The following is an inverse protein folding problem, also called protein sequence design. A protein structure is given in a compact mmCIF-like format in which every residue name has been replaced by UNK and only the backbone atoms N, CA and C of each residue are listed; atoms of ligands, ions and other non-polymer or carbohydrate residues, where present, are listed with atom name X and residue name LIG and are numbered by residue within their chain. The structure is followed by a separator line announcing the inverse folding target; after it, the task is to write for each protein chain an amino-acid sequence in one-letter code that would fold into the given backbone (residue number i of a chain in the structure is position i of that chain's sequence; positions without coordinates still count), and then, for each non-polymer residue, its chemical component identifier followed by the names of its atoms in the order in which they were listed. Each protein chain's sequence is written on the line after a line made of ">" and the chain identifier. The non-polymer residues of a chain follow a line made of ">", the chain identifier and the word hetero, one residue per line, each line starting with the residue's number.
data_IF_328933387119
#
_entry.id   IF_328933387119
#
_cell.length_a   1.000
_cell.length_b   1.000
_cell.length_c   1.000
_cell.angle_alpha   90.00
_cell.angle_beta   90.00
_cell.angle_gamma   90.00
#
_symmetry.space_group_name_H-M   'P 1'
#
loop_
_entity.id
_entity.type
_entity.pdbx_description
1 polymer ?
#
# COMPACT_ATOMS: atom_id res chain seq x y z
N UNK A 1 -2.44 -23.53 -23.41
CA UNK A 1 -3.06 -24.07 -22.59
C UNK A 1 -2.03 -25.12 -22.24
N UNK A 2 -1.33 -24.90 -20.74
CA UNK A 2 -0.71 -25.81 -20.08
C UNK A 2 -0.46 -25.30 -18.52
N UNK A 3 -1.35 -25.70 -17.89
CA UNK A 3 -1.17 -25.45 -16.23
C UNK A 3 -0.08 -25.92 -15.82
N UNK A 4 0.84 -25.42 -16.11
CA UNK A 4 2.54 -25.92 -15.74
C UNK A 4 2.35 -25.99 -14.31
N UNK A 5 2.36 -27.33 -13.59
CA UNK A 5 2.19 -27.94 -12.80
C UNK A 5 2.68 -27.33 -11.68
N UNK A 6 2.09 -26.58 -10.59
CA UNK A 6 2.27 -25.88 -9.68
C UNK A 6 2.63 -26.87 -7.98
N UNK A 7 4.14 -27.54 -8.53
CA UNK A 7 4.72 -28.28 -7.44
C UNK A 7 5.13 -27.07 -6.57
N UNK A 8 4.62 -26.64 -5.95
CA UNK A 8 4.93 -25.33 -4.87
C UNK A 8 4.81 -25.81 -3.61
N UNK A 9 5.95 -26.41 -3.13
CA UNK A 9 6.15 -26.87 -1.99
C UNK A 9 4.92 -26.44 -0.77
N UNK A 10 4.24 -27.32 -0.13
CA UNK A 10 3.19 -27.30 0.53
C UNK A 10 3.62 -27.30 2.50
N UNK A 11 3.88 -26.15 2.89
CA UNK A 11 3.92 -26.08 3.62
C UNK A 11 3.08 -25.62 5.11
N UNK A 12 3.56 -26.69 5.89
CA UNK A 12 2.27 -26.83 7.19
C UNK A 12 2.78 -26.86 8.37
N UNK A 13 4.09 -26.34 8.73
CA UNK A 13 5.25 -26.34 9.66
C UNK A 13 5.19 -24.33 9.86
N UNK A 14 4.47 -24.02 11.10
CA UNK A 14 4.24 -22.85 11.57
C UNK A 14 5.90 -21.53 11.63
N UNK A 15 6.55 -22.38 11.95
CA UNK A 15 8.38 -21.45 11.85
C UNK A 15 8.78 -21.58 10.77
N UNK A 16 8.44 -22.39 9.67
CA UNK A 16 9.04 -22.15 8.27
C UNK A 16 7.63 -20.84 7.42
N UNK A 17 6.28 -21.39 8.02
CA UNK A 17 5.55 -19.98 7.92
C UNK A 17 5.96 -18.76 8.08
N UNK A 18 6.39 -18.73 9.70
CA UNK A 18 6.67 -17.34 10.05
C UNK A 18 7.83 -16.63 8.99
N UNK A 19 8.44 -17.78 9.17
CA UNK A 19 9.88 -16.82 8.27
C UNK A 19 9.62 -16.66 6.73
N UNK A 20 9.19 -17.48 6.15
CA UNK A 20 8.54 -17.05 4.48
C UNK A 20 7.28 -15.77 4.45
N UNK A 21 6.62 -15.64 5.62
CA UNK A 21 5.73 -14.33 5.41
C UNK A 21 7.10 -13.24 5.88
N UNK A 22 7.36 -13.05 6.77
CA UNK A 22 8.56 -12.17 6.99
C UNK A 22 9.55 -11.60 6.12
N UNK A 23 10.00 -12.84 5.44
CA UNK A 23 11.00 -12.89 4.01
C UNK A 23 10.07 -11.91 3.37
N UNK A 24 9.11 -12.34 2.74
CA UNK A 24 8.17 -11.57 1.72
C UNK A 24 7.27 -10.00 2.47
N UNK A 25 7.28 -9.87 3.68
CA UNK A 25 6.56 -8.28 4.24
C UNK A 25 7.42 -7.97 5.14
N UNK A 26 8.41 -8.40 5.63
CA UNK A 26 8.82 -7.25 6.64
C UNK A 26 10.42 -7.19 6.43
N UNK A 27 10.85 -7.81 5.38
CA UNK A 27 12.25 -7.63 4.46
C UNK A 27 11.91 -6.59 4.58
N UNK A 28 13.85 -5.51 3.95
CA UNK A 28 13.62 -4.66 3.07
C UNK A 28 12.97 -4.58 1.82
N UNK A 29 12.93 -5.69 0.74
CA UNK A 29 12.78 -6.57 -0.46
C UNK A 29 11.10 -6.60 0.09
N UNK A 30 10.32 -6.90 1.07
CA UNK A 30 8.99 -7.57 1.11
C UNK A 30 8.59 -5.98 1.16
N UNK A 31 9.04 -5.16 1.78
CA UNK A 31 8.88 -3.64 1.42
C UNK A 31 7.43 -3.34 2.49
N UNK A 32 6.86 -4.10 3.30
CA UNK A 32 5.65 -4.04 4.26
C UNK A 32 4.43 -3.99 3.03
N UNK A 33 4.15 -4.88 2.44
CA UNK A 33 3.48 -4.71 1.22
C UNK A 33 2.06 -5.26 1.65
N UNK A 34 1.02 -4.23 1.16
CA UNK A 34 -0.30 -4.73 1.74
C UNK A 34 -0.61 -6.15 1.26
N UNK A 35 -1.52 -6.47 2.05
CA UNK A 35 -2.10 -7.87 2.12
C UNK A 35 -1.78 -8.12 0.46
N UNK A 36 -2.61 -7.56 -0.71
CA UNK A 36 -2.96 -8.77 -1.77
C UNK A 36 -1.39 -8.87 -2.29
N UNK A 37 -0.80 -8.00 -2.25
CA UNK A 37 0.75 -7.93 -3.05
C UNK A 37 1.64 -9.31 -1.90
N UNK A 38 1.31 -9.25 -0.86
CA UNK A 38 2.18 -9.79 0.36
C UNK A 38 1.56 -11.51 -0.59
N UNK A 39 0.34 -11.88 -0.49
CA UNK A 39 -0.58 -12.94 -0.98
C UNK A 39 0.22 -13.15 -2.32
N UNK A 40 -0.31 -12.30 -3.22
CA UNK A 40 0.51 -12.94 -4.74
C UNK A 40 2.30 -13.15 -4.72
N UNK A 41 2.81 -12.63 -4.07
CA UNK A 41 4.25 -12.84 -3.77
C UNK A 41 4.27 -13.87 -3.05
N UNK A 42 3.50 -14.83 -2.14
CA UNK A 42 3.97 -15.74 -1.30
C UNK A 42 3.27 -16.89 -2.52
N UNK A 43 2.55 -17.00 -2.65
CA UNK A 43 1.75 -17.76 -3.60
C UNK A 43 1.93 -18.21 -4.69
N UNK A 44 3.29 -17.35 -5.68
CA UNK A 44 3.85 -17.87 -6.03
C UNK A 44 4.79 -18.93 -6.10
N UNK A 45 5.48 -19.18 -4.82
CA UNK A 45 6.38 -20.15 -4.80
C UNK A 45 5.25 -20.83 -3.75
N UNK A 46 4.88 -20.42 -2.88
CA UNK A 46 4.23 -21.55 -1.92
C UNK A 46 3.31 -21.74 -1.68
N UNK A 47 2.57 -22.83 -1.28
CA UNK A 47 1.46 -23.16 -0.75
C UNK A 47 0.98 -23.90 0.59
N UNK A 48 -0.06 -23.01 0.85
CA UNK A 48 -0.56 -23.76 2.58
C UNK A 48 -2.10 -23.51 2.73
N UNK A 49 -2.68 -24.48 3.37
CA UNK A 49 -4.09 -23.98 4.00
C UNK A 49 -4.83 -23.12 4.31
N UNK A 50 -5.31 -22.00 3.50
CA UNK A 50 -5.47 -20.90 4.34
C UNK A 50 -4.74 -19.73 3.88
N UNK A 51 -4.13 -19.79 3.30
CA UNK A 51 -3.22 -18.82 3.23
C UNK A 51 -3.67 -17.47 3.05
N UNK A 52 -4.46 -17.00 2.40
CA UNK A 52 -5.20 -15.37 2.46
C UNK A 52 -5.42 -15.16 3.83
N UNK A 53 -6.14 -16.23 5.08
CA UNK A 53 -6.65 -16.17 6.01
C UNK A 53 -5.20 -15.45 7.11
N UNK A 54 -4.34 -16.45 6.69
CA UNK A 54 -2.92 -16.57 7.74
C UNK A 54 -1.95 -15.00 7.10
N UNK A 55 -2.20 -15.03 5.72
CA UNK A 55 -1.34 -13.89 5.01
C UNK A 55 -2.36 -12.34 5.93
N UNK A 56 -3.23 -12.23 5.84
CA UNK A 56 -4.04 -11.21 6.54
C UNK A 56 -3.91 -11.10 7.64
N UNK A 57 -3.96 -12.02 8.54
CA UNK A 57 -3.22 -12.17 9.87
C UNK A 57 -2.39 -11.38 10.16
N UNK A 58 -1.41 -11.61 9.54
CA UNK A 58 0.15 -11.32 9.63
C UNK A 58 0.11 -9.75 9.39
N UNK A 59 0.18 -9.50 7.87
CA UNK A 59 -0.21 -7.69 7.72
C UNK A 59 -1.28 -7.37 8.24
N UNK A 60 -2.33 -7.72 9.66
CA UNK A 60 -2.84 -6.79 10.42
C UNK A 60 -2.04 -6.69 11.41
N UNK A 61 -1.70 -7.95 12.09
CA UNK A 61 -0.47 -7.12 13.12
C UNK A 61 0.64 -6.81 13.18
N UNK A 62 1.06 -6.62 11.69
CA UNK A 62 2.67 -5.78 11.39
C UNK A 62 1.93 -4.24 12.31
N UNK A 63 3.56 -4.27 13.25
CA UNK A 63 3.55 -2.88 13.75
C UNK A 63 3.35 -1.89 12.65
N UNK A 64 4.27 -1.60 11.88
CA UNK A 64 5.06 -0.93 11.01
C UNK A 64 3.79 -0.68 9.95
N UNK A 65 3.07 -1.65 9.36
CA UNK A 65 1.84 -0.99 8.26
C UNK A 65 0.84 -0.27 9.44
N UNK A 66 0.52 -0.66 10.17
CA UNK A 66 -0.65 0.11 11.57
C UNK A 66 -0.14 1.88 11.55
N UNK A 67 1.48 1.54 12.07
CA UNK A 67 1.45 3.58 12.04
C UNK A 67 1.45 3.92 10.96
N UNK A 68 1.88 3.51 9.94
CA UNK A 68 1.60 3.94 8.50
C UNK A 68 0.11 4.23 7.74
N UNK A 69 -0.60 3.42 8.41
CA UNK A 69 -1.86 3.51 7.77
C UNK A 69 -3.15 4.19 8.99
N UNK A 70 -3.58 5.20 8.55
CA UNK A 70 -4.26 5.83 9.42
C UNK A 70 -5.15 5.48 9.54
N UNK A 71 -6.02 5.24 10.74
CA UNK A 71 -7.28 4.76 11.46
C UNK A 71 -8.62 5.49 10.57
N UNK A 72 -9.54 4.85 10.26
CA UNK A 72 -10.84 5.24 9.31
C UNK A 72 -11.75 6.82 10.31
N UNK A 73 -11.20 6.50 11.47
CA UNK A 73 -12.09 7.46 12.42
C UNK A 73 -10.65 8.60 12.90
N UNK A 74 -9.72 7.95 12.82
CA UNK A 74 -8.75 9.74 12.87
C UNK A 74 -8.91 10.54 11.68
N UNK A 75 -9.51 10.43 10.58
CA UNK A 75 -9.87 10.60 9.32
C UNK A 75 -10.45 12.44 9.80
N UNK A 76 -10.14 13.47 9.98
CA UNK A 76 -10.75 14.53 9.73
C UNK A 76 -11.90 14.93 8.71
N UNK A 77 -13.08 15.40 8.90
CA UNK A 77 -14.07 16.24 8.02
C UNK A 77 -13.45 16.91 6.90
N UNK A 78 -12.84 16.54 5.78
CA UNK A 78 -12.38 16.98 4.61
C UNK A 78 -13.05 18.39 4.32
N UNK A 79 -12.64 19.62 4.43
CA UNK A 79 -12.88 20.80 4.23
C UNK A 79 -12.43 21.06 2.70
N UNK A 80 -13.28 22.14 1.84
CA UNK A 80 -13.64 22.35 0.50
C UNK A 80 -12.06 23.58 0.34
N UNK A 81 -11.21 23.33 -0.36
CA UNK A 81 -10.20 23.90 -0.18
C UNK A 81 -11.06 25.60 -1.27
N UNK A 82 -10.47 26.89 -0.75
CA UNK A 82 -11.28 28.16 -1.68
C UNK A 82 -10.02 28.01 -2.99
N UNK A 83 -11.51 28.08 -4.08
CA UNK A 83 -11.29 28.03 -5.34
C UNK A 83 -9.81 28.97 -5.72
N UNK A 84 -8.63 28.89 -5.92
CA UNK A 84 -7.68 29.76 -7.17
C UNK A 84 -8.63 30.65 -7.82
N UNK A 85 -8.93 31.63 -7.89
CA UNK A 85 -9.21 32.81 -8.71
C UNK A 85 -9.94 33.53 -7.83
N UNK A 86 -10.33 33.84 -6.43
CA UNK A 86 -10.81 35.17 -5.80
C UNK A 86 -9.53 35.82 -5.79
N UNK A 87 -8.38 35.44 -5.92
CA UNK A 87 -7.54 36.86 -5.78
C UNK A 87 -6.17 36.46 -6.45
N UNK A 88 -6.25 37.26 -7.75
CA UNK A 88 -5.02 37.27 -8.60
C UNK A 88 -4.05 38.39 -8.21
N UNK A 89 -3.13 38.46 -7.58
CA UNK A 89 -2.22 39.09 -7.09
C UNK A 89 -1.55 40.15 -8.18
N UNK A 90 -2.00 39.29 -9.72
CA UNK A 90 -0.92 39.84 -11.34
C UNK A 90 -1.68 40.81 -11.73
N UNK A 91 -2.59 41.35 -11.51
CA UNK A 91 -3.19 42.41 -12.47
C UNK A 91 -2.71 43.84 -11.98
N UNK A 92 -1.51 43.86 -12.08
CA UNK A 92 -0.36 45.11 -12.64
C UNK A 92 -1.74 45.98 -13.46
N UNK A 93 -1.69 47.04 -13.41
CA UNK A 93 -2.27 47.94 -14.61
C UNK A 93 -0.98 48.08 -15.40
N UNK A 94 -1.37 47.28 -16.78
CA UNK A 94 -1.39 47.96 -18.10
C UNK A 94 -1.55 49.05 -18.14
N UNK A 95 -1.06 49.67 -17.57
CA UNK A 95 -0.79 51.53 -17.84
C UNK A 95 -0.63 52.05 -19.42
N UNK A 96 -1.60 52.87 -20.26
CA UNK A 96 -2.09 53.12 -21.06
C UNK A 96 -0.62 53.91 -21.25
N UNK A 97 0.25 52.87 -22.28
CA UNK A 97 1.33 53.67 -22.52
C UNK A 97 0.62 54.81 -23.89
N UNK A 98 0.91 56.08 -23.34
CA UNK A 98 0.01 56.82 -24.67
C UNK A 98 1.46 57.38 -24.94
N UNK A 99 2.13 57.63 -26.52
CA UNK A 99 3.28 58.13 -26.85
C UNK A 99 2.70 58.70 -28.32
N UNK A 100 3.51 59.83 -28.07
CA UNK A 100 2.89 61.49 -29.37
C UNK A 100 2.44 60.85 -30.33
#
# INVERSE_FOLDING_TARGET
>A
MLLESFDAPRVNDDDLRAQIIHEFHDSPVGSHLGREKTFAAVSRDFFCLHMYKWVRKWVRTCETCQQVKPSKSSQAPLRPLPRPGAQSPWTSSLGSRTTP
#
